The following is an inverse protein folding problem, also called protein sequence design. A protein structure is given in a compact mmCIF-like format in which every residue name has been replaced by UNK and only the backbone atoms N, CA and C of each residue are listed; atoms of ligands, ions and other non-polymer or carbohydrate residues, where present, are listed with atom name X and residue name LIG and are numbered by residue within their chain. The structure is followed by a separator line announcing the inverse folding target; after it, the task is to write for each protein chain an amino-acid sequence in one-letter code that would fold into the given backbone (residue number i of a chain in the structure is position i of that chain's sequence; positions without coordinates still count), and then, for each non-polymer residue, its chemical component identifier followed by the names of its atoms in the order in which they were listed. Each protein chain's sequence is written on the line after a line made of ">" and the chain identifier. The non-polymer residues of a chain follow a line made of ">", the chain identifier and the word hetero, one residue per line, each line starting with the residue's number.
data_IF_871953582247
#
_entry.id   IF_871953582247
#
_cell.length_a   1.000
_cell.length_b   1.000
_cell.length_c   1.000
_cell.angle_alpha   90.00
_cell.angle_beta   90.00
_cell.angle_gamma   90.00
#
_symmetry.space_group_name_H-M   'P 1'
#
loop_
_entity.id
_entity.type
_entity.pdbx_description
1 polymer ?
#
# COMPACT_ATOMS: atom_id res chain seq x y z
N UNK A 1 21.58 1.82 19.84
CA UNK A 1 21.42 0.23 20.15
C UNK A 1 22.22 -0.78 19.20
N UNK A 2 23.29 -1.73 19.69
CA UNK A 2 24.18 -2.59 19.10
C UNK A 2 23.53 -3.94 19.18
N UNK A 3 23.77 -4.92 17.78
CA UNK A 3 23.16 -5.97 17.70
C UNK A 3 24.63 -7.02 17.50
N UNK A 4 24.73 -8.03 19.47
CA UNK A 4 25.65 -8.66 19.33
C UNK A 4 25.44 -10.17 18.76
N UNK A 5 26.76 -11.03 18.79
CA UNK A 5 26.61 -12.34 18.56
C UNK A 5 25.97 -13.24 19.78
N UNK A 6 25.03 -13.88 20.24
CA UNK A 6 24.82 -14.32 21.29
C UNK A 6 25.27 -16.15 21.01
N UNK A 7 26.01 -16.27 19.71
CA UNK A 7 27.24 -17.42 19.89
C UNK A 7 28.70 -17.72 20.15
N UNK A 8 28.89 -16.42 20.27
CA UNK A 8 30.51 -16.33 20.90
C UNK A 8 30.36 -15.30 22.28
N UNK A 9 31.44 -15.17 22.08
CA UNK A 9 31.67 -14.27 23.95
C UNK A 9 31.07 -12.72 23.50
N UNK A 10 30.83 -12.04 24.41
CA UNK A 10 29.92 -10.58 23.59
C UNK A 10 31.07 -9.55 24.69
N UNK A 11 31.16 -8.40 23.56
CA UNK A 11 31.94 -7.52 24.23
C UNK A 11 32.15 -7.11 25.51
N UNK A 12 33.15 -6.85 26.31
CA UNK A 12 33.41 -6.62 28.05
C UNK A 12 32.47 -5.76 28.50
N UNK A 13 31.74 -4.56 27.45
CA UNK A 13 31.30 -3.02 27.78
C UNK A 13 29.61 -3.71 28.09
N UNK A 14 29.50 -4.87 27.42
CA UNK A 14 28.09 -5.70 27.93
C UNK A 14 27.82 -6.58 28.60
N UNK A 15 29.41 -7.40 29.08
CA UNK A 15 29.38 -8.32 29.90
C UNK A 15 28.67 -7.94 31.26
N UNK A 16 27.94 -8.77 32.26
CA UNK A 16 27.58 -8.46 33.63
C UNK A 16 26.55 -8.30 33.26
N UNK A 17 25.68 -8.06 31.91
CA UNK A 17 24.21 -7.25 32.01
C UNK A 17 23.11 -7.97 32.27
N UNK A 18 22.22 -7.34 32.96
CA UNK A 18 20.60 -7.95 33.01
C UNK A 18 19.84 -8.11 31.66
N UNK A 19 19.85 -9.43 31.29
CA UNK A 19 19.33 -9.73 30.25
C UNK A 19 17.43 -10.54 30.00
N UNK A 20 16.66 -9.71 29.45
CA UNK A 20 15.38 -10.39 29.34
C UNK A 20 15.77 -10.94 28.01
N UNK A 21 15.15 -12.50 28.30
CA UNK A 21 15.27 -13.15 27.61
C UNK A 21 13.83 -13.92 26.85
N UNK A 22 13.53 -14.21 25.15
CA UNK A 22 12.27 -14.44 24.71
C UNK A 22 12.35 -14.39 23.37
N UNK A 23 11.55 -14.37 22.27
CA UNK A 23 11.55 -14.74 20.85
C UNK A 23 11.39 -13.01 20.50
N UNK A 24 10.60 -12.24 21.20
CA UNK A 24 9.65 -10.72 21.08
C UNK A 24 9.81 -10.34 20.00
N UNK A 25 8.87 -11.28 19.50
CA UNK A 25 8.55 -11.42 18.05
C UNK A 25 7.41 -10.10 18.01
N UNK A 26 7.36 -9.05 17.18
CA UNK A 26 6.27 -7.88 17.46
C UNK A 26 5.99 -6.85 19.00
N UNK A 27 7.56 -7.09 19.80
CA UNK A 27 7.72 -6.45 20.93
C UNK A 27 6.17 -5.73 21.39
N UNK A 28 5.39 -6.58 21.41
CA UNK A 28 3.62 -6.21 22.26
C UNK A 28 4.00 -5.93 23.10
N UNK A 29 2.91 -5.40 24.46
CA UNK A 29 2.57 -4.51 25.45
C UNK A 29 3.22 -5.87 26.52
N UNK A 30 3.25 -7.54 26.75
CA UNK A 30 3.39 -8.44 27.19
C UNK A 30 5.16 -8.31 27.29
N UNK A 31 5.58 -8.67 25.95
CA UNK A 31 7.25 -8.28 25.68
C UNK A 31 7.82 -6.79 26.12
N UNK A 32 7.15 -5.57 26.21
CA UNK A 32 7.56 -4.40 26.65
C UNK A 32 7.86 -4.74 28.34
N UNK A 33 6.87 -5.43 29.20
CA UNK A 33 6.94 -5.54 30.41
C UNK A 33 8.27 -6.33 31.17
N UNK A 34 8.55 -7.63 30.62
CA UNK A 34 9.63 -8.09 30.35
C UNK A 34 11.15 -7.24 30.34
N UNK A 35 10.91 -6.46 29.21
CA UNK A 35 11.89 -5.37 28.89
C UNK A 35 12.03 -4.59 29.60
N UNK A 36 10.86 -3.74 30.14
CA UNK A 36 11.12 -2.71 31.32
C UNK A 36 11.50 -3.34 32.63
N UNK A 37 11.32 -4.65 33.10
CA UNK A 37 11.99 -5.09 34.59
C UNK A 37 13.06 -5.35 34.05
N UNK A 38 13.84 -6.25 33.06
CA UNK A 38 15.22 -5.92 32.94
C UNK A 38 16.22 -4.51 32.78
N UNK A 39 15.45 -3.69 32.36
CA UNK A 39 15.66 -2.21 32.07
C UNK A 39 15.89 -1.61 33.08
N UNK A 40 15.11 -1.70 34.28
CA UNK A 40 14.72 -0.93 36.05
C UNK A 40 15.89 -1.78 36.65
N UNK A 41 16.48 -3.29 36.44
CA UNK A 41 16.73 -3.82 36.93
C UNK A 41 18.29 -3.73 37.13
N UNK A 42 18.52 -3.36 35.17
CA UNK A 42 20.11 -3.10 34.82
C UNK A 42 20.68 -1.78 35.54
N UNK A 43 19.49 -1.02 35.31
CA UNK A 43 19.76 0.62 35.88
C UNK A 43 19.85 0.65 37.64
N UNK A 44 19.27 -0.02 37.87
CA UNK A 44 19.29 0.07 39.57
C UNK A 44 20.95 -0.84 40.04
N UNK A 45 21.21 -1.67 39.16
CA UNK A 45 23.14 -1.85 39.62
C UNK A 45 23.45 -1.40 38.77
N UNK A 46 23.55 -0.15 37.88
CA UNK A 46 24.57 0.18 37.07
C UNK A 46 25.51 -0.51 36.25
N UNK A 47 24.52 -1.52 35.20
CA UNK A 47 25.13 -2.70 34.68
C UNK A 47 23.65 -2.74 33.18
N UNK A 48 24.59 -3.10 31.91
CA UNK A 48 23.54 -3.18 30.86
C UNK A 48 22.42 -3.52 30.96
N UNK A 49 21.72 -2.98 30.20
CA UNK A 49 20.21 -3.35 29.85
C UNK A 49 20.30 -4.82 28.39
N UNK A 50 20.30 -6.00 28.57
CA UNK A 50 20.70 -6.28 27.00
C UNK A 50 18.91 -7.07 26.79
N UNK A 51 18.93 -7.06 25.47
CA UNK A 51 17.65 -7.91 25.36
C UNK A 51 18.33 -9.21 24.17
N UNK A 52 17.91 -10.29 24.67
CA UNK A 52 18.35 -11.50 24.15
C UNK A 52 17.43 -12.28 23.28
N UNK A 53 16.87 -12.48 21.97
CA UNK A 53 16.25 -13.13 20.82
C UNK A 53 17.06 -14.22 20.33
N UNK A 54 16.01 -14.69 19.16
CA UNK A 54 16.53 -15.65 18.13
C UNK A 54 16.36 -15.44 17.29
N UNK A 55 17.26 -15.46 15.90
CA UNK A 55 16.95 -15.66 14.70
C UNK A 55 17.89 -17.02 14.16
N UNK A 56 17.26 -17.60 13.01
CA UNK A 56 16.11 -17.78 12.49
C UNK A 56 15.19 -17.78 13.97
N UNK A 57 13.49 -17.63 13.82
CA UNK A 57 12.59 -18.16 14.63
C UNK A 57 13.07 -19.41 14.96
N UNK A 58 13.24 -19.93 16.16
CA UNK A 58 12.78 -21.16 16.78
C UNK A 58 11.80 -22.11 15.81
N UNK A 59 10.83 -21.71 15.72
CA UNK A 59 9.66 -22.62 14.80
C UNK A 59 9.94 -22.79 13.14
N UNK A 60 10.85 -21.42 13.12
CA UNK A 60 11.47 -21.79 11.58
C UNK A 60 12.30 -23.07 11.03
N UNK A 61 13.05 -22.99 12.30
CA UNK A 61 13.89 -24.57 12.12
C UNK A 61 13.53 -25.63 12.42
N UNK A 62 12.01 -25.76 12.82
CA UNK A 62 11.61 -26.93 13.46
C UNK A 62 10.55 -27.43 12.03
N UNK A 63 10.09 -26.43 11.45
CA UNK A 63 9.12 -25.86 10.17
C UNK A 63 9.89 -24.93 9.58
N UNK A 64 10.72 -25.81 8.22
CA UNK A 64 10.91 -24.88 7.29
C UNK A 64 9.93 -23.98 6.94
N UNK A 65 9.07 -24.95 6.23
CA UNK A 65 7.97 -24.48 5.20
C UNK A 65 6.42 -24.20 5.81
N UNK A 66 6.72 -24.03 6.92
CA UNK A 66 5.50 -23.04 8.15
C UNK A 66 5.52 -21.66 6.76
N UNK A 67 4.39 -21.31 7.38
CA UNK A 67 3.38 -19.89 6.61
C UNK A 67 4.50 -18.56 6.84
N UNK A 68 4.57 -17.72 6.64
CA UNK A 68 5.17 -16.68 7.04
C UNK A 68 4.20 -16.18 8.12
N UNK A 69 4.87 -15.99 8.81
CA UNK A 69 4.02 -15.41 10.21
C UNK A 69 4.64 -14.05 11.46
N UNK A 70 6.47 -13.83 10.58
CA UNK A 70 6.78 -13.03 11.78
C UNK A 70 5.78 -11.68 12.11
N UNK A 71 5.67 -10.76 13.30
CA UNK A 71 5.18 -10.21 13.42
C UNK A 71 6.14 -8.27 13.21
N UNK A 72 7.61 -8.59 13.11
CA UNK A 72 8.50 -7.75 12.65
C UNK A 72 9.97 -8.31 11.98
N UNK A 73 10.89 -7.66 11.01
CA UNK A 73 12.08 -7.54 10.93
C UNK A 73 13.46 -7.84 12.30
N UNK A 74 14.40 -8.43 11.75
CA UNK A 74 15.38 -7.79 12.87
C UNK A 74 15.58 -6.90 13.24
N UNK A 75 15.40 -5.55 11.68
CA UNK A 75 15.64 -4.71 11.73
C UNK A 75 14.69 -3.55 13.03
N UNK A 76 13.23 -3.41 12.69
CA UNK A 76 12.66 -3.13 13.23
C UNK A 76 12.54 -3.87 14.52
N UNK A 77 12.02 -5.29 14.85
CA UNK A 77 12.79 -5.50 16.57
C UNK A 77 14.14 -4.69 16.82
N UNK A 78 15.28 -4.77 15.90
CA UNK A 78 16.33 -3.94 17.26
C UNK A 78 15.51 -2.39 16.97
N UNK A 79 14.93 -1.65 16.34
CA UNK A 79 14.82 -0.67 16.88
C UNK A 79 13.42 -0.35 17.78
N UNK A 80 12.75 -1.17 18.12
CA UNK A 80 11.67 -1.21 19.03
C UNK A 80 12.04 -1.06 19.91
N UNK A 81 13.04 -2.63 20.63
CA UNK A 81 13.88 -2.81 21.78
C UNK A 81 14.96 -1.35 22.18
N UNK A 82 15.61 -0.63 21.25
CA UNK A 82 16.09 0.43 21.78
C UNK A 82 15.09 1.02 22.24
N UNK A 83 13.67 1.60 21.81
CA UNK A 83 12.98 2.59 22.43
C UNK A 83 12.47 1.85 23.61
N UNK A 84 12.77 0.56 23.87
CA UNK A 84 11.95 -0.03 25.49
C UNK A 84 13.15 0.26 26.29
N UNK A 85 14.20 0.46 25.71
CA UNK A 85 15.52 1.26 26.78
C UNK A 85 16.38 0.33 26.93
N UNK A 86 16.63 -0.82 26.13
CA UNK A 86 18.14 -1.66 26.03
C UNK A 86 19.29 -0.86 25.26
N UNK A 87 20.15 -1.50 26.17
CA UNK A 87 21.72 -0.99 25.39
C UNK A 87 21.98 -1.85 24.59
N UNK A 88 22.09 -3.45 24.06
CA UNK A 88 21.94 -4.12 22.99
C UNK A 88 20.70 -4.92 22.52
N UNK A 89 20.89 -5.50 21.70
CA UNK A 89 19.88 -6.65 21.57
C UNK A 89 21.21 -8.29 20.97
N UNK A 90 20.98 -9.46 22.01
CA UNK A 90 22.00 -10.34 21.33
C UNK A 90 21.03 -11.53 20.58
N UNK A 91 21.59 -11.89 19.65
CA UNK A 91 21.18 -12.92 18.71
C UNK A 91 21.75 -13.76 18.70
N UNK A 92 21.06 -15.09 19.41
CA UNK A 92 21.31 -16.32 19.58
C UNK A 92 20.99 -16.72 17.95
N UNK A 93 22.19 -17.29 17.25
CA UNK A 93 21.26 -18.17 15.99
C UNK A 93 21.21 -19.51 16.19
N UNK A 94 19.53 -19.47 15.93
CA UNK A 94 19.03 -21.20 16.52
C UNK A 94 19.45 -22.05 14.67
N UNK A 95 20.60 -22.93 15.84
CA UNK A 95 20.59 -24.23 14.79
C UNK A 95 20.56 -25.49 15.52
N UNK A 96 20.72 -26.42 14.72
CA UNK A 96 20.75 -27.57 15.27
C UNK A 96 21.60 -28.23 16.87
N UNK A 97 23.24 -26.96 16.59
CA UNK A 97 23.57 -27.11 18.19
C UNK A 97 23.12 -26.60 18.91
N UNK A 98 22.71 -25.22 19.08
CA UNK A 98 21.62 -24.44 19.79
C UNK A 98 20.16 -25.37 20.43
N UNK A 99 19.13 -26.48 19.20
CA UNK A 99 18.39 -26.79 19.79
C UNK A 99 18.66 -28.17 20.41
N UNK A 100 19.91 -28.74 20.59
CA UNK A 100 20.47 -29.77 21.36
C UNK A 100 21.36 -29.42 22.67
N UNK A 101 21.29 -28.02 22.64
CA UNK A 101 21.99 -27.52 23.91
C UNK A 101 21.01 -27.80 25.31
N UNK A 102 21.36 -28.63 26.54
CA UNK A 102 20.40 -29.15 27.59
C UNK A 102 20.23 -27.45 28.57
N UNK A 103 19.10 -27.40 29.17
CA UNK A 103 18.89 -26.44 29.80
C UNK A 103 19.95 -25.83 30.62
N UNK A 104 20.64 -26.88 31.51
CA UNK A 104 21.84 -26.38 32.16
C UNK A 104 23.13 -25.79 31.41
N UNK A 105 23.04 -26.59 30.44
CA UNK A 105 24.56 -25.52 29.69
C UNK A 105 23.72 -24.54 28.71
N UNK A 106 22.75 -23.82 28.49
CA UNK A 106 22.32 -23.47 28.39
C UNK A 106 22.41 -21.74 29.18
N UNK A 107 22.34 -21.95 30.45
CA UNK A 107 22.37 -21.42 31.88
C UNK A 107 23.71 -20.50 31.70
N UNK A 108 24.49 -21.69 32.20
CA UNK A 108 25.75 -22.01 32.20
C UNK A 108 26.52 -21.37 31.05
N UNK A 109 26.63 -21.83 30.14
CA UNK A 109 28.03 -21.54 29.10
C UNK A 109 27.55 -20.39 28.19
N UNK A 110 26.18 -20.56 27.79
CA UNK A 110 25.28 -19.21 26.94
C UNK A 110 25.06 -17.73 28.18
N UNK A 111 24.65 -18.61 28.85
CA UNK A 111 24.21 -16.90 29.54
C UNK A 111 25.30 -16.66 30.69
N UNK A 112 25.91 -17.20 31.50
CA UNK A 112 26.93 -17.23 32.53
C UNK A 112 28.13 -17.00 31.89
N UNK A 113 28.73 -18.12 30.73
CA UNK A 113 29.79 -18.02 30.14
C UNK A 113 29.88 -17.04 29.07
N UNK A 114 29.47 -16.95 27.97
CA UNK A 114 29.22 -16.17 26.89
C UNK A 114 29.02 -14.50 27.17
N UNK A 115 27.67 -14.25 27.97
CA UNK A 115 27.08 -13.50 27.90
C UNK A 115 27.93 -12.76 29.20
N UNK A 116 28.03 -13.80 30.33
CA UNK A 116 28.75 -12.81 31.67
C UNK A 116 27.63 -12.19 32.50
N UNK A 117 26.50 -12.95 31.96
CA UNK A 117 25.05 -12.18 32.81
C UNK A 117 24.98 -12.08 34.10
N UNK A 118 24.46 -10.98 35.06
CA UNK A 118 24.35 -10.72 36.42
C UNK A 118 23.03 -11.33 36.96
N UNK A 119 22.00 -10.93 36.20
CA UNK A 119 20.81 -11.12 35.96
C UNK A 119 19.71 -11.66 34.46
N UNK A 120 18.28 -12.22 34.55
CA UNK A 120 17.67 -12.97 33.53
C UNK A 120 16.35 -12.47 34.28
N UNK A 121 15.83 -12.27 33.05
CA UNK A 121 14.15 -11.58 33.37
C UNK A 121 13.37 -12.17 32.22
N UNK A 122 12.55 -13.35 32.59
CA UNK A 122 11.49 -14.12 30.94
C UNK A 122 10.26 -13.58 31.63
N UNK A 123 9.24 -14.30 30.73
CA UNK A 123 8.10 -14.33 31.00
C UNK A 123 7.84 -15.54 31.89
N UNK A 124 6.65 -15.56 32.63
CA UNK A 124 6.28 -17.12 33.38
C UNK A 124 5.94 -18.24 32.53
N UNK A 125 5.63 -18.14 30.87
CA UNK A 125 5.01 -18.93 30.43
C UNK A 125 6.70 -19.48 29.48
N UNK A 126 7.56 -18.90 30.03
CA UNK A 126 9.33 -19.08 29.16
C UNK A 126 9.46 -20.85 29.15
N UNK A 127 9.68 -21.13 28.27
CA UNK A 127 10.47 -22.22 27.89
C UNK A 127 11.90 -22.63 27.01
N UNK A 128 12.51 -23.42 27.58
CA UNK A 128 13.77 -23.35 26.52
C UNK A 128 14.94 -24.69 26.96
N UNK A 129 15.97 -24.87 26.26
CA UNK A 129 16.84 -25.81 26.23
C UNK A 129 16.09 -26.88 25.39
N UNK A 130 16.94 -28.09 25.18
CA UNK A 130 16.40 -29.47 24.05
C UNK A 130 14.98 -29.89 24.81
N UNK A 131 14.37 -29.79 24.11
CA UNK A 131 13.31 -30.37 24.26
C UNK A 131 12.08 -29.58 25.11
N UNK A 132 12.30 -28.42 25.48
CA UNK A 132 12.03 -27.15 26.22
C UNK A 132 11.51 -28.16 27.99
N UNK A 133 12.77 -28.85 27.97
CA UNK A 133 13.08 -29.01 29.83
C UNK A 133 13.40 -27.56 30.53
N UNK A 134 13.62 -26.63 29.83
CA UNK A 134 14.32 -25.75 30.93
C UNK A 134 12.25 -24.30 31.24
N UNK A 135 12.66 -24.57 32.51
CA UNK A 135 11.68 -23.33 32.59
C UNK A 135 12.27 -22.71 33.74
N UNK A 136 11.33 -21.47 33.80
CA UNK A 136 11.29 -20.48 35.46
C UNK A 136 12.01 -21.27 36.70
N UNK A 137 11.43 -21.98 36.94
CA UNK A 137 12.07 -23.68 38.28
C UNK A 137 13.20 -23.65 37.81
N UNK A 138 13.90 -24.44 36.99
CA UNK A 138 15.08 -24.80 36.43
C UNK A 138 16.07 -23.65 36.32
N UNK A 139 15.77 -22.42 35.53
CA UNK A 139 16.52 -21.52 35.30
C UNK A 139 16.81 -20.81 36.69
N UNK A 140 15.95 -20.66 37.71
CA UNK A 140 16.36 -20.33 38.97
C UNK A 140 17.11 -21.21 39.49
N UNK A 141 17.29 -21.94 39.44
CA UNK A 141 17.55 -23.20 40.72
C UNK A 141 19.47 -23.07 40.10
N UNK A 142 19.45 -23.48 38.82
CA UNK A 142 20.96 -22.90 37.85
C UNK A 142 21.42 -21.84 38.18
N UNK A 143 21.23 -20.69 37.34
CA UNK A 143 21.20 -19.25 37.56
C UNK A 143 21.50 -19.25 39.11
N UNK A 144 20.87 -19.16 40.34
CA UNK A 144 21.55 -19.33 41.47
C UNK A 144 22.83 -19.94 42.01
N UNK A 145 22.99 -20.89 41.47
CA UNK A 145 24.31 -21.46 41.88
C UNK A 145 25.09 -20.47 41.31
N UNK A 146 25.30 -20.08 40.28
CA UNK A 146 25.91 -18.90 39.52
C UNK A 146 26.33 -17.49 39.98
N UNK A 147 25.41 -17.13 40.84
CA UNK A 147 25.25 -15.88 41.19
C UNK A 147 23.99 -14.88 40.70
N UNK A 148 23.71 -15.59 40.08
CA UNK A 148 22.92 -14.67 38.84
C UNK A 148 21.25 -14.66 39.42
N UNK A 149 20.64 -13.42 39.38
CA UNK A 149 19.60 -13.19 39.91
C UNK A 149 18.29 -13.52 38.61
N UNK A 150 17.30 -14.12 38.79
CA UNK A 150 15.86 -14.98 37.85
C UNK A 150 14.35 -14.14 38.70
N UNK A 151 14.03 -13.41 37.36
CA UNK A 151 12.70 -12.49 37.82
C UNK A 151 11.60 -13.35 36.66
N UNK A 152 10.34 -13.49 37.05
CA UNK A 152 9.82 -13.53 36.04
C UNK A 152 8.42 -12.73 36.00
N UNK A 153 7.95 -12.22 34.58
CA UNK A 153 6.78 -11.29 34.43
C UNK A 153 6.02 -11.96 34.25
N UNK A 154 4.69 -11.86 34.99
CA UNK A 154 3.12 -12.88 34.56
C UNK A 154 2.90 -11.97 33.33
N UNK A 155 1.57 -12.95 32.78
CA UNK A 155 1.15 -12.06 31.63
C UNK A 155 0.37 -11.07 32.06
N UNK A 156 0.93 -10.21 30.72
CA UNK A 156 0.12 -8.66 30.33
C UNK A 156 -1.35 -9.52 30.41
N UNK A 157 -2.44 -8.83 30.34
CA UNK A 157 -3.58 -8.60 30.50
C UNK A 157 -4.63 -7.38 29.92
N UNK A 158 -5.12 -8.25 28.71
CA UNK A 158 -6.13 -6.88 28.53
C UNK A 158 -7.50 -7.45 29.14
N UNK A 159 -9.14 -6.73 28.48
CA UNK A 159 -9.97 -7.10 29.08
C UNK A 159 -10.29 -8.64 28.11
N UNK A 160 -10.20 -9.06 27.25
CA UNK A 160 -10.11 -10.25 26.44
C UNK A 160 -9.11 -11.68 26.76
N UNK A 161 -8.21 -11.34 27.86
CA UNK A 161 -7.12 -11.81 28.67
C UNK A 161 -5.90 -11.23 28.11
N UNK A 162 -4.85 -12.72 28.36
CA UNK A 162 -3.15 -12.30 27.72
C UNK A 162 -3.03 -11.90 26.23
N UNK A 163 -2.05 -10.63 26.70
CA UNK A 163 -1.33 -10.30 25.00
C UNK A 163 -0.08 -11.27 24.41
N UNK A 164 -0.70 -11.49 23.73
CA UNK A 164 0.55 -12.64 23.35
C UNK A 164 0.36 -12.49 21.48
N UNK A 165 1.42 -12.84 21.30
CA UNK A 165 1.60 -12.91 19.64
C UNK A 165 0.91 -13.38 18.67
N UNK A 166 0.27 -14.44 19.31
CA UNK A 166 -0.61 -15.25 18.74
C UNK A 166 -1.88 -14.91 18.43
N UNK A 167 -2.38 -13.92 20.00
CA UNK A 167 -3.44 -13.32 19.64
C UNK A 167 -3.65 -12.25 18.68
N UNK A 168 -2.24 -10.98 18.35
CA UNK A 168 -1.93 -10.31 17.20
C UNK A 168 -1.86 -10.81 16.25
N UNK A 169 -1.42 -12.27 15.94
CA UNK A 169 -1.51 -12.51 14.19
C UNK A 169 -2.74 -13.31 14.09
N UNK A 170 -3.74 -13.58 14.70
CA UNK A 170 -5.06 -13.63 14.93
C UNK A 170 -6.06 -12.45 14.47
N UNK A 171 -5.78 -11.30 15.28
CA UNK A 171 -6.66 -10.14 14.78
C UNK A 171 -6.06 -8.90 13.42
N UNK A 172 -4.58 -9.62 13.32
CA UNK A 172 -4.42 -9.30 11.29
C UNK A 172 -5.32 -10.27 10.85
N UNK A 173 -5.00 -11.37 10.86
CA UNK A 173 -5.53 -12.59 10.19
C UNK A 173 -7.24 -11.75 9.37
N UNK A 174 -7.77 -11.29 10.46
CA UNK A 174 -8.91 -11.36 10.63
C UNK A 174 -9.64 -9.67 9.86
N UNK A 175 -8.77 -8.90 9.74
CA UNK A 175 -8.19 -7.46 9.71
C UNK A 175 -8.40 -6.78 10.49
N UNK A 176 -8.59 -7.16 11.93
CA UNK A 176 -8.76 -6.49 13.43
C UNK A 176 -7.28 -5.77 13.42
N UNK A 177 -7.42 -4.69 12.65
CA UNK A 177 -5.63 -3.75 12.70
C UNK A 177 -5.97 -2.68 14.08
N UNK A 178 -7.53 -2.89 14.78
CA UNK A 178 -7.62 -1.83 15.88
C UNK A 178 -7.07 -2.39 17.01
N UNK A 179 -7.39 -4.09 17.31
CA UNK A 179 -6.66 -5.41 18.52
C UNK A 179 -5.27 -5.50 17.91
N UNK A 180 -5.07 -5.42 16.89
CA UNK A 180 -3.44 -5.79 16.67
C UNK A 180 -2.70 -4.02 17.59
N UNK A 181 -3.30 -3.30 17.03
CA UNK A 181 -2.76 -2.14 17.05
C UNK A 181 -2.32 -1.12 19.15
N UNK A 182 -3.19 -1.72 19.43
CA UNK A 182 -3.50 -1.92 21.26
C UNK A 182 -2.88 -3.22 21.63
N UNK A 183 -2.28 -4.37 21.06
CA UNK A 183 -2.02 -4.80 21.16
C UNK A 183 -0.32 -5.03 21.14
N UNK A 184 -0.06 -4.24 20.29
CA UNK A 184 1.11 -3.84 20.10
C UNK A 184 2.03 -2.66 20.33
N UNK A 185 0.91 -1.94 21.07
CA UNK A 185 0.92 -0.60 21.31
C UNK A 185 1.57 0.70 19.97
N UNK A 186 1.11 -0.02 19.10
CA UNK A 186 1.25 0.63 17.64
C UNK A 186 1.09 0.06 16.42
N UNK A 187 0.66 0.61 15.61
CA UNK A 187 0.25 -0.26 14.68
C UNK A 187 1.41 -1.19 13.42
N UNK A 188 0.55 -2.24 12.99
CA UNK A 188 1.20 -3.21 12.69
C UNK A 188 2.02 -2.38 11.42
N UNK A 189 3.00 -3.05 11.24
CA UNK A 189 4.01 -1.92 10.01
C UNK A 189 4.27 -3.07 9.62
N UNK A 190 4.68 -2.83 8.25
CA UNK A 190 5.39 -3.77 6.89
C UNK A 190 6.86 -3.03 6.51
N UNK A 191 7.83 -2.72 6.60
CA UNK A 191 9.27 -1.81 6.01
C UNK A 191 9.60 -2.91 5.07
N UNK A 192 10.19 -2.04 4.19
CA UNK A 192 10.66 -3.10 3.18
C UNK A 192 11.00 -1.99 1.35
N UNK A 193 12.26 -2.20 1.06
CA UNK A 193 12.73 -1.21 -0.38
C UNK A 193 11.25 -1.16 -1.71
N UNK A 194 10.64 -0.37 -1.61
CA UNK A 194 9.82 0.11 -2.95
C UNK A 194 10.19 -0.49 -4.44
N UNK A 195 9.96 -1.47 -4.74
CA UNK A 195 10.33 -1.87 -5.90
C UNK A 195 9.64 -1.38 -7.48
N UNK A 196 9.85 -1.47 -8.52
CA UNK A 196 9.34 -1.39 -9.56
C UNK A 196 8.16 -2.04 -10.22
N UNK A 197 7.05 -1.36 -10.10
CA UNK A 197 6.03 -2.04 -10.71
C UNK A 197 5.46 -1.84 -12.38
N UNK A 198 4.43 -2.39 -12.55
CA UNK A 198 4.11 -2.56 -14.45
C UNK A 198 4.03 -1.47 -14.95
N UNK A 199 4.33 -0.16 -14.08
CA UNK A 199 3.79 1.24 -14.02
C UNK A 199 2.52 1.36 -14.99
N UNK A 200 1.60 1.05 -14.42
CA UNK A 200 0.47 0.52 -15.16
C UNK A 200 -0.71 1.73 -14.29
N UNK A 201 -0.45 2.09 -12.93
CA UNK A 201 -1.06 2.91 -12.36
C UNK A 201 -0.92 4.13 -12.58
N UNK A 202 0.25 4.77 -12.78
CA UNK A 202 0.97 6.29 -13.41
C UNK A 202 -0.15 6.19 -14.94
N UNK A 203 -0.72 5.48 -15.60
CA UNK A 203 -1.58 5.96 -16.68
C UNK A 203 -2.60 6.50 -16.25
N UNK A 204 -3.20 5.93 -14.90
CA UNK A 204 -4.54 6.04 -14.26
C UNK A 204 -4.29 7.53 -12.99
N UNK A 205 -3.37 8.02 -13.15
CA UNK A 205 -2.93 8.96 -12.08
C UNK A 205 -2.07 8.03 -10.73
N UNK A 206 -2.26 6.72 -10.53
CA UNK A 206 -1.77 6.43 -9.15
C UNK A 206 -0.44 5.81 -9.17
N UNK A 207 0.86 6.46 -8.84
CA UNK A 207 1.88 6.14 -8.30
C UNK A 207 1.54 4.89 -7.54
N UNK A 208 1.65 3.60 -7.30
CA UNK A 208 1.46 2.41 -6.51
C UNK A 208 3.27 2.07 -5.94
N UNK A 209 3.42 2.31 -4.57
CA UNK A 209 4.95 1.81 -4.28
C UNK A 209 4.18 0.17 -4.33
N UNK A 210 5.13 -0.39 -4.56
CA UNK A 210 5.28 -1.52 -4.83
C UNK A 210 6.21 -2.68 -3.26
N UNK A 211 5.78 -3.15 -2.65
CA UNK A 211 6.77 -3.67 -1.50
C UNK A 211 6.58 -5.04 -1.27
N UNK A 212 7.32 -5.48 -1.29
CA UNK A 212 7.03 -7.30 -0.76
C UNK A 212 7.22 -7.63 0.46
N UNK A 213 6.16 -8.79 0.99
CA UNK A 213 5.72 -9.28 2.08
C UNK A 213 6.95 -9.80 3.09
N UNK A 214 7.80 -10.53 2.24
CA UNK A 214 8.99 -11.12 2.78
C UNK A 214 8.23 -12.67 3.70
N UNK A 215 9.13 -12.59 5.18
CA UNK A 215 8.68 -13.08 5.70
C UNK A 215 7.40 -12.60 6.82
N UNK A 216 6.79 -11.51 6.42
CA UNK A 216 5.84 -10.89 7.69
C UNK A 216 4.70 -11.91 7.69
N UNK A 217 3.88 -12.35 8.29
CA UNK A 217 2.68 -12.53 8.59
C UNK A 217 1.90 -12.00 7.54
N UNK A 218 0.58 -12.34 7.04
CA UNK A 218 0.14 -11.81 5.98
C UNK A 218 -1.12 -11.64 6.54
N UNK A 219 -1.54 -9.93 7.20
CA UNK A 219 -3.07 -9.72 7.52
C UNK A 219 -4.21 -10.31 5.96
N UNK A 220 -5.32 -10.16 6.61
CA UNK A 220 -6.45 -10.17 5.88
C UNK A 220 -6.08 -9.49 4.16
N UNK A 221 -6.25 -10.21 3.61
CA UNK A 221 -6.31 -9.38 1.73
C UNK A 221 -7.45 -8.62 1.76
N UNK A 222 -6.90 -7.35 1.22
CA UNK A 222 -8.01 -6.25 1.12
C UNK A 222 -7.19 -4.86 0.71
N UNK A 223 -7.53 -4.42 0.80
CA UNK A 223 -7.74 -2.73 0.73
C UNK A 223 -8.03 -1.74 2.51
N UNK A 224 -6.83 -1.50 2.39
CA UNK A 224 -6.43 -0.91 4.35
C UNK A 224 -5.93 0.77 4.06
N UNK A 225 -6.54 1.60 4.99
CA UNK A 225 -6.23 2.75 5.40
C UNK A 225 -4.63 2.76 5.89
N UNK A 226 -3.70 3.52 5.66
CA UNK A 226 -2.50 3.41 5.77
C UNK A 226 -1.34 4.49 6.15
N UNK A 227 -0.28 4.55 6.53
CA UNK A 227 0.53 5.59 6.61
C UNK A 227 1.71 5.26 6.61
N UNK A 228 2.54 5.93 5.69
CA UNK A 228 3.96 5.31 4.97
C UNK A 228 4.89 6.56 6.25
N UNK A 229 5.55 5.73 6.51
CA UNK A 229 6.99 6.30 7.16
C UNK A 229 7.57 6.40 6.12
N UNK A 230 8.57 7.85 5.70
CA UNK A 230 9.95 7.58 4.75
C UNK A 230 11.31 7.58 5.31
N UNK A 231 12.12 7.72 4.91
CA UNK A 231 13.86 7.35 5.52
C UNK A 231 13.93 8.85 6.40
N UNK A 232 13.65 9.76 5.82
CA UNK A 232 13.64 11.22 6.27
C UNK A 232 12.90 12.12 7.27
N UNK A 233 11.80 10.90 7.86
CA UNK A 233 10.95 10.72 9.02
C UNK A 233 9.56 11.29 8.60
N UNK A 234 9.13 11.97 7.57
CA UNK A 234 7.49 12.32 7.26
C UNK A 234 6.69 11.05 7.22
N UNK A 235 5.87 11.45 7.51
CA UNK A 235 4.55 10.62 7.33
C UNK A 235 3.80 10.94 6.15
N UNK A 236 3.32 9.97 4.98
CA UNK A 236 2.59 10.10 4.20
C UNK A 236 0.88 9.31 4.70
N UNK A 237 -0.23 9.83 4.41
CA UNK A 237 -1.22 9.35 4.35
C UNK A 237 -1.86 8.80 3.04
N UNK A 238 -2.34 7.41 2.99
CA UNK A 238 -2.70 6.92 2.09
C UNK A 238 -3.36 5.11 2.18
N UNK A 239 -4.41 4.92 1.13
CA UNK A 239 -4.69 3.56 1.32
C UNK A 239 -3.54 2.34 0.34
N UNK A 240 -3.83 1.26 0.81
CA UNK A 240 -2.97 0.11 0.30
C UNK A 240 -3.26 -1.34 0.05
N UNK A 241 -3.36 -1.55 -0.95
CA UNK A 241 -4.01 -2.95 -1.67
C UNK A 241 -3.14 -4.17 -1.49
N UNK A 242 -3.10 -4.80 -0.11
CA UNK A 242 -2.21 -6.39 0.23
C UNK A 242 -3.56 -7.21 -1.00
N UNK A 243 -2.87 -7.83 -1.50
CA UNK A 243 -3.40 -8.82 -2.79
C UNK A 243 -1.83 -9.47 -3.57
N UNK A 244 -3.09 -11.24 -4.03
CA UNK A 244 -1.95 -11.68 -4.66
C UNK A 244 -2.16 -11.29 -6.44
N UNK A 245 -1.00 -11.08 -7.23
CA UNK A 245 -1.28 -10.40 -8.28
C UNK A 245 -0.97 -12.02 -9.20
N UNK A 246 -2.20 -12.70 -9.77
CA UNK A 246 -2.52 -14.01 -10.31
C UNK A 246 -1.69 -13.39 -11.77
N UNK A 247 -1.65 -12.25 -12.22
CA UNK A 247 -0.99 -12.35 -13.62
C UNK A 247 0.50 -12.05 -14.20
N UNK A 248 0.86 -12.49 -12.66
CA UNK A 248 2.50 -13.03 -12.24
C UNK A 248 2.90 -14.35 -12.86
N UNK A 249 4.03 -14.89 -13.49
CA UNK A 249 4.78 -15.75 -13.59
C UNK A 249 5.88 -15.86 -12.50
N UNK A 250 6.31 -16.48 -11.31
CA UNK A 250 5.23 -17.10 -10.34
C UNK A 250 4.37 -15.78 -9.68
N UNK A 251 3.30 -15.89 -9.12
CA UNK A 251 2.33 -15.30 -8.78
C UNK A 251 2.64 -14.40 -7.93
N UNK A 252 3.25 -12.83 -7.73
CA UNK A 252 3.46 -12.22 -6.65
C UNK A 252 2.58 -11.87 -5.65
N UNK A 253 2.72 -12.10 -4.08
CA UNK A 253 1.63 -11.19 -3.00
C UNK A 253 3.09 -9.63 -2.74
N UNK A 254 1.92 -9.01 -2.91
CA UNK A 254 2.46 -7.45 -2.65
C UNK A 254 1.48 -6.58 -2.31
N UNK A 255 2.18 -5.51 -1.17
CA UNK A 255 1.56 -4.58 -0.89
C UNK A 255 1.61 -3.31 -1.37
N UNK A 256 0.86 -2.81 -1.65
CA UNK A 256 0.82 -1.42 -3.00
C UNK A 256 0.08 -0.16 -2.33
N UNK A 257 0.68 0.50 -1.50
CA UNK A 257 0.25 1.38 -0.93
C UNK A 257 -0.04 2.86 -2.10
N UNK A 258 -0.94 3.61 -1.86
CA UNK A 258 -1.38 4.72 -2.42
C UNK A 258 -1.02 5.94 -1.52
N UNK A 259 -0.12 7.04 -1.43
CA UNK A 259 0.00 7.97 -0.88
C UNK A 259 -0.91 9.23 -1.54
N UNK A 260 -1.44 9.79 -0.67
CA UNK A 260 -2.05 10.84 -1.29
C UNK A 260 -1.25 12.15 -1.41
N UNK A 261 -1.93 13.19 -1.93
CA UNK A 261 -1.10 14.22 -2.28
C UNK A 261 0.39 14.05 -2.59
N UNK A 262 1.36 12.94 -2.79
CA UNK A 262 2.63 12.83 -3.18
C UNK A 262 2.91 12.13 -4.49
N UNK A 263 3.73 13.53 -4.84
CA UNK A 263 4.20 12.87 -6.52
C UNK A 263 6.08 12.47 -6.56
N UNK A 264 6.96 12.31 -5.73
CA UNK A 264 8.06 12.22 -5.34
C UNK A 264 8.20 10.54 -5.43
N UNK A 265 9.28 10.47 -6.08
CA UNK A 265 9.98 8.78 -6.34
C UNK A 265 10.11 8.10 -5.14
N UNK A 266 10.01 7.23 -5.04
CA UNK A 266 10.10 6.34 -3.80
C UNK A 266 10.63 5.13 -4.25
N UNK A 267 11.51 4.91 -5.46
CA UNK A 267 11.64 3.64 -6.08
C UNK A 267 13.28 3.31 -4.41
N UNK A 268 13.67 1.98 -4.70
CA UNK A 268 14.64 1.85 -3.96
C UNK A 268 14.79 2.33 -2.84
N UNK A 269 14.18 3.13 -1.92
CA UNK A 269 13.94 3.64 -0.90
C UNK A 269 13.28 2.73 0.26
N UNK A 270 13.41 2.58 1.32
CA UNK A 270 13.49 1.77 2.20
C UNK A 270 12.08 2.70 3.28
N UNK A 271 10.87 2.19 3.19
CA UNK A 271 9.86 2.34 3.58
C UNK A 271 9.17 1.65 4.68
N UNK A 272 8.51 1.93 5.72
CA UNK A 272 7.59 1.34 6.58
C UNK A 272 6.10 1.49 6.12
N UNK A 273 5.42 0.96 6.15
CA UNK A 273 3.67 1.15 6.08
C UNK A 273 3.07 0.38 7.12
N UNK A 274 2.23 1.32 7.75
CA UNK A 274 1.38 1.09 8.94
C UNK A 274 -0.14 1.00 8.75
N UNK A 275 -0.54 0.11 9.39
CA UNK A 275 -1.68 -0.92 8.66
C UNK A 275 -2.70 0.31 10.08
N UNK A 276 -3.56 1.20 9.46
CA UNK A 276 -4.54 1.51 10.85
C UNK A 276 -6.00 0.81 10.38
N UNK A 277 -6.40 0.71 9.55
CA UNK A 277 -7.80 0.09 9.41
C UNK A 277 -7.56 -0.76 8.16
N UNK A 278 -8.52 -1.81 8.54
CA UNK A 278 -9.21 -2.47 7.43
C UNK A 278 -10.61 -2.15 6.70
N UNK A 279 -10.60 -1.70 5.04
CA UNK A 279 -11.38 -1.24 4.67
C UNK A 279 -12.41 -1.98 3.96
N UNK A 280 -12.10 -3.11 3.09
CA UNK A 280 -12.59 -3.96 2.54
C UNK A 280 -11.72 -4.89 1.82
N UNK A 281 -12.18 -5.92 1.84
CA UNK A 281 -11.86 -7.55 0.47
C UNK A 281 -11.42 -6.76 -0.91
N UNK A 282 -10.70 -7.02 -1.14
CA UNK A 282 -10.65 -7.05 -2.91
C UNK A 282 -11.60 -7.77 -3.64
N UNK A 283 -12.29 -6.82 -4.44
CA UNK A 283 -13.40 -7.27 -5.29
C UNK A 283 -12.88 -6.60 -6.61
N UNK A 284 -12.97 -7.95 -7.82
CA UNK A 284 -13.00 -7.44 -9.01
C UNK A 284 -14.09 -6.60 -9.54
N UNK A 285 -13.85 -5.56 -9.93
CA UNK A 285 -15.35 -4.89 -11.15
C UNK A 285 -15.01 -5.49 -12.40
N UNK A 286 -16.15 -5.60 -13.21
CA UNK A 286 -15.95 -5.97 -14.54
C UNK A 286 -16.94 -4.75 -15.20
N UNK A 287 -17.57 -3.67 -14.37
CA UNK A 287 -17.69 -2.35 -15.19
C UNK A 287 -17.34 -1.44 -14.34
N UNK A 288 -17.56 0.11 -14.58
CA UNK A 288 -17.61 1.17 -13.88
C UNK A 288 -18.93 1.58 -13.38
N UNK A 289 -20.13 1.01 -13.67
CA UNK A 289 -21.37 0.87 -13.05
C UNK A 289 -21.47 -0.08 -11.92
N UNK A 290 -20.97 -1.16 -12.44
CA UNK A 290 -20.80 -2.10 -10.56
C UNK A 290 -19.94 -1.35 -9.76
N UNK A 291 -18.83 -0.88 -10.08
CA UNK A 291 -17.99 0.40 -8.86
C UNK A 291 -19.07 1.70 -8.44
N UNK A 292 -19.65 2.21 -9.40
CA UNK A 292 -20.75 3.27 -8.54
C UNK A 292 -22.01 2.83 -7.97
N UNK A 293 -22.29 1.58 -8.25
CA UNK A 293 -23.74 1.34 -7.53
C UNK A 293 -23.22 0.39 -6.19
N UNK A 294 -22.09 0.36 -6.17
CA UNK A 294 -21.39 -0.43 -5.18
C UNK A 294 -20.72 0.13 -4.06
N UNK A 295 -20.31 1.66 -4.43
CA UNK A 295 -19.65 2.87 -3.48
C UNK A 295 -20.89 3.62 -3.47
N UNK A 296 -22.00 3.40 -4.25
CA UNK A 296 -22.79 4.83 -3.70
C UNK A 296 -22.50 5.81 -4.47
N UNK A 297 -21.16 5.80 -5.24
CA UNK A 297 -20.93 7.42 -5.21
C UNK A 297 -21.02 7.26 -7.39
N UNK A 298 -21.49 8.70 -7.47
CA UNK A 298 -21.69 8.72 -8.75
C UNK A 298 -20.56 9.39 -9.26
N UNK A 299 -19.23 8.81 -9.67
CA UNK A 299 -18.46 9.91 -10.28
C UNK A 299 -19.17 10.81 -11.81
N UNK A 300 -18.90 11.71 -12.11
CA UNK A 300 -18.99 12.77 -13.54
C UNK A 300 -17.98 11.76 -14.46
N UNK A 301 -18.66 11.10 -15.17
CA UNK A 301 -17.85 10.43 -16.69
C UNK A 301 -18.16 11.35 -17.81
N UNK A 302 -17.11 11.40 -18.41
CA UNK A 302 -17.29 11.98 -20.18
C UNK A 302 -16.94 11.01 -20.65
N UNK A 303 -17.88 10.49 -21.95
CA UNK A 303 -17.17 9.39 -23.09
C UNK A 303 -17.29 10.10 -24.12
N UNK A 304 -15.77 9.68 -24.75
CA UNK A 304 -15.78 9.97 -26.14
C UNK A 304 -15.40 9.08 -27.02
N UNK A 305 -15.99 9.05 -28.03
CA UNK A 305 -15.64 7.96 -29.51
C UNK A 305 -14.34 8.22 -30.41
N UNK A 306 -13.55 7.65 -30.74
CA UNK A 306 -13.21 8.08 -31.47
C UNK A 306 -13.13 7.02 -33.25
N UNK A 307 -13.71 8.01 -33.83
CA UNK A 307 -13.70 7.93 -35.80
C UNK A 307 -12.93 7.98 -36.55
N UNK A 308 -12.00 6.67 -36.75
CA UNK A 308 -11.00 6.79 -37.63
C UNK A 308 -11.25 7.04 -38.96
N UNK A 309 -11.89 7.06 -39.61
CA UNK A 309 -12.12 7.34 -41.22
C UNK A 309 -13.60 7.86 -41.56
N UNK A 310 -13.77 8.07 -42.90
CA UNK A 310 -14.95 9.08 -43.30
C UNK A 310 -15.93 7.86 -43.58
N UNK A 311 -16.01 6.49 -43.19
CA UNK A 311 -17.31 5.73 -43.07
C UNK A 311 -17.53 6.41 -41.48
N UNK A 312 -17.43 6.98 -41.24
CA UNK A 312 -18.46 7.58 -39.69
C UNK A 312 -18.02 6.19 -39.07
N UNK A 313 -17.35 5.32 -38.74
CA UNK A 313 -17.65 4.63 -37.71
C UNK A 313 -16.38 5.23 -37.07
N UNK A 314 -16.67 4.08 -35.50
CA UNK A 314 -15.67 4.31 -34.21
C UNK A 314 -14.89 3.20 -34.31
N UNK A 315 -13.95 2.92 -33.33
CA UNK A 315 -12.98 2.03 -33.37
C UNK A 315 -13.18 0.66 -33.17
N UNK A 316 -14.95 0.64 -32.60
CA UNK A 316 -15.77 -0.25 -32.23
C UNK A 316 -16.68 -0.78 -33.41
N UNK A 317 -16.43 -0.46 -34.95
CA UNK A 317 -17.07 -0.94 -36.21
C UNK A 317 -18.56 -0.10 -36.23
N UNK A 318 -18.95 0.51 -34.75
CA UNK A 318 -19.99 1.27 -34.44
C UNK A 318 -20.65 2.61 -35.37
N UNK A 319 -21.80 2.71 -35.82
CA UNK A 319 -22.06 4.23 -36.31
C UNK A 319 -22.15 4.94 -35.00
N UNK A 320 -22.03 6.25 -34.96
CA UNK A 320 -22.86 7.01 -34.00
C UNK A 320 -23.58 7.21 -33.09
N UNK A 321 -24.73 6.73 -34.13
CA UNK A 321 -26.36 6.83 -33.25
C UNK A 321 -26.06 5.40 -32.60
N UNK A 322 -25.13 4.14 -33.21
CA UNK A 322 -25.27 2.95 -32.31
C UNK A 322 -24.11 2.63 -30.98
N UNK A 323 -22.78 3.86 -31.40
CA UNK A 323 -21.87 4.28 -30.02
C UNK A 323 -22.64 4.90 -29.07
N UNK A 324 -23.63 5.84 -29.18
CA UNK A 324 -24.44 6.48 -28.33
C UNK A 324 -25.59 5.62 -27.35
N UNK A 325 -26.36 5.28 -28.29
CA UNK A 325 -26.96 4.22 -28.22
C UNK A 325 -26.56 2.44 -26.74
N UNK A 326 -24.98 2.24 -26.96
CA UNK A 326 -24.22 1.17 -26.18
C UNK A 326 -23.54 2.40 -25.12
N UNK A 327 -23.34 3.41 -25.06
CA UNK A 327 -22.82 4.26 -23.85
C UNK A 327 -23.81 5.30 -22.76
N UNK A 328 -25.31 5.19 -23.43
CA UNK A 328 -25.85 6.08 -22.96
C UNK A 328 -26.63 5.65 -21.58
N UNK A 329 -26.69 4.20 -21.04
CA UNK A 329 -26.98 3.62 -19.82
C UNK A 329 -26.28 4.22 -19.00
N UNK A 330 -24.62 4.79 -18.93
CA UNK A 330 -23.91 4.83 -18.36
C UNK A 330 -24.22 7.08 -17.85
N UNK A 331 -25.19 6.83 -18.25
CA UNK A 331 -25.68 8.79 -17.88
C UNK A 331 -24.41 9.57 -17.79
N UNK A 332 -23.91 9.43 -18.79
CA UNK A 332 -22.47 10.38 -18.77
C UNK A 332 -22.77 11.78 -18.49
N UNK A 333 -21.83 12.58 -18.41
CA UNK A 333 -22.14 14.69 -18.18
C UNK A 333 -21.97 14.81 -19.54
N UNK A 334 -21.27 14.10 -20.13
CA UNK A 334 -21.14 14.41 -21.68
C UNK A 334 -20.48 13.54 -22.57
N UNK A 335 -21.18 13.42 -23.68
CA UNK A 335 -20.34 12.52 -25.02
C UNK A 335 -19.93 13.00 -25.71
N UNK A 336 -18.64 12.68 -26.53
CA UNK A 336 -18.29 13.31 -27.38
C UNK A 336 -17.36 12.74 -28.78
N UNK A 337 -16.86 13.00 -29.16
CA UNK A 337 -15.89 12.56 -30.67
C UNK A 337 -14.64 13.54 -30.44
N UNK A 338 -13.49 12.11 -30.68
CA UNK A 338 -12.05 12.77 -30.78
C UNK A 338 -10.98 11.96 -31.73
N UNK A 339 -10.36 12.64 -31.66
CA UNK A 339 -9.46 11.98 -32.55
C UNK A 339 -9.57 11.23 -33.99
N UNK A 340 -8.41 11.28 -34.70
CA UNK A 340 -8.42 10.37 -35.96
C UNK A 340 -8.81 11.81 -37.04
N UNK A 341 -9.65 12.57 -37.01
CA UNK A 341 -9.90 13.59 -38.19
C UNK A 341 -9.98 14.90 -37.55
N UNK A 342 -9.74 15.81 -38.53
CA UNK A 342 -9.64 16.97 -38.42
C UNK A 342 -10.93 17.67 -38.15
N UNK A 343 -11.03 19.43 -37.94
CA UNK A 343 -12.35 19.19 -37.66
C UNK A 343 -13.51 19.64 -39.00
N UNK A 344 -13.24 20.25 -39.94
CA UNK A 344 -13.78 19.69 -41.28
C UNK A 344 -14.44 18.17 -41.30
N UNK A 345 -13.67 17.34 -41.14
CA UNK A 345 -14.03 15.77 -41.44
C UNK A 345 -15.05 14.81 -40.42
N UNK A 346 -14.91 15.87 -39.37
CA UNK A 346 -15.61 15.49 -37.72
C UNK A 346 -17.14 16.09 -37.62
N UNK A 347 -17.10 17.17 -38.77
CA UNK A 347 -18.68 18.13 -38.53
C UNK A 347 -19.54 17.01 -38.80
N UNK A 348 -19.80 16.51 -39.79
CA UNK A 348 -20.96 15.37 -39.76
C UNK A 348 -21.40 14.42 -38.28
N UNK A 349 -20.33 13.70 -38.27
CA UNK A 349 -20.79 12.79 -37.00
C UNK A 349 -20.70 13.78 -35.69
N UNK A 350 -20.44 14.84 -35.34
CA UNK A 350 -20.83 15.82 -34.02
C UNK A 350 -22.29 16.06 -34.16
N UNK A 351 -22.96 16.83 -35.44
CA UNK A 351 -24.01 16.80 -35.65
C UNK A 351 -24.94 15.89 -35.73
N UNK A 352 -24.42 14.81 -35.79
CA UNK A 352 -25.63 13.72 -36.48
C UNK A 352 -25.50 12.80 -34.24
N UNK A 353 -24.60 12.84 -33.98
CA UNK A 353 -24.52 13.32 -32.10
C UNK A 353 -25.31 13.80 -31.39
N UNK A 354 -25.31 14.88 -31.71
CA UNK A 354 -26.11 16.02 -31.60
C UNK A 354 -27.62 16.07 -31.72
N UNK A 355 -27.92 15.55 -32.21
CA UNK A 355 -29.25 14.72 -32.90
C UNK A 355 -29.75 13.65 -32.30
N UNK A 356 -29.08 13.04 -31.81
CA UNK A 356 -29.47 11.66 -31.27
C UNK A 356 -29.35 11.42 -29.23
N UNK A 357 -28.06 12.58 -29.44
CA UNK A 357 -28.12 12.57 -27.54
C UNK A 357 -28.30 13.70 -27.28
N UNK A 358 -29.57 14.24 -27.51
CA UNK A 358 -30.65 15.10 -26.70
C UNK A 358 -30.39 15.80 -25.79
N UNK A 359 -30.49 14.43 -24.43
CA UNK A 359 -30.19 14.70 -23.26
C UNK A 359 -29.31 14.65 -22.35
N UNK A 360 -28.40 14.65 -23.55
CA UNK A 360 -26.60 14.91 -22.43
C UNK A 360 -25.88 15.96 -23.15
N UNK A 361 -24.75 16.28 -23.08
CA UNK A 361 -24.07 17.38 -23.27
C UNK A 361 -22.97 16.39 -24.55
N UNK A 362 -22.59 17.33 -25.11
CA UNK A 362 -21.72 17.17 -26.43
C UNK A 362 -20.27 17.84 -26.23
N UNK A 363 -19.38 16.87 -26.77
CA UNK A 363 -18.22 16.95 -26.50
C UNK A 363 -17.37 16.88 -28.03
N UNK A 364 -16.34 18.25 -28.35
CA UNK A 364 -15.44 17.78 -29.30
C UNK A 364 -14.49 18.18 -29.16
N UNK A 365 -12.99 17.54 -29.62
CA UNK A 365 -12.04 18.04 -29.33
C UNK A 365 -11.48 17.42 -30.75
N UNK A 366 -10.86 17.65 -32.12
CA UNK A 366 -10.44 17.41 -33.08
C UNK A 366 -8.70 17.66 -33.09
N UNK A 367 -7.64 16.69 -34.36
CA UNK A 367 -6.86 16.87 -34.55
C UNK A 367 -6.47 18.61 -35.24
N UNK A 368 -5.39 18.87 -34.96
CA UNK A 368 -5.37 20.24 -35.83
C UNK A 368 -4.81 19.81 -37.53
N UNK A 369 -6.20 19.39 -37.99
CA UNK A 369 -6.49 18.74 -38.83
C UNK A 369 -6.17 17.22 -39.44
N UNK A 370 -6.02 16.65 -40.93
CA UNK A 370 -5.19 15.45 -41.01
C UNK A 370 -3.67 15.43 -40.50
N UNK A 371 -3.29 14.03 -39.80
CA UNK A 371 -1.95 13.80 -39.92
C UNK A 371 -1.02 14.19 -40.85
N UNK A 372 -0.12 15.18 -41.59
CA UNK A 372 0.70 15.33 -42.86
C UNK A 372 2.13 14.95 -42.21
N UNK A 373 3.04 13.79 -42.62
CA UNK A 373 4.32 14.17 -42.31
C UNK A 373 5.34 14.91 -42.99
N UNK A 374 4.81 15.82 -43.93
CA UNK A 374 5.36 17.02 -44.71
C UNK A 374 5.24 18.37 -43.81
N UNK A 375 4.28 17.96 -42.97
CA UNK A 375 4.09 19.41 -42.04
C UNK A 375 5.51 19.88 -40.64
N UNK A 376 5.55 20.67 -40.51
CA UNK A 376 6.78 20.60 -39.36
C UNK A 376 6.18 20.24 -38.34
N UNK A 377 5.47 20.66 -37.42
CA UNK A 377 4.51 19.85 -36.35
C UNK A 377 4.15 18.60 -36.24
N UNK A 378 3.85 18.16 -38.00
CA UNK A 378 3.25 16.90 -38.55
C UNK A 378 1.71 17.34 -38.62
N UNK A 379 1.11 17.96 -38.95
CA UNK A 379 -0.36 18.55 -38.80
C UNK A 379 -0.44 20.50 -39.62
N UNK A 380 -1.10 20.25 -40.65
CA UNK A 380 -1.20 21.13 -41.49
C UNK A 380 -2.17 22.23 -40.79
N UNK A 381 -3.16 22.42 -39.79
CA UNK A 381 -3.91 23.16 -38.82
C UNK A 381 -3.19 24.68 -38.19
N UNK A 382 -3.39 25.72 -38.56
CA UNK A 382 -3.18 26.85 -37.84
C UNK A 382 -3.94 27.13 -36.78
N UNK A 383 -3.68 27.76 -35.88
CA UNK A 383 -5.01 28.59 -34.43
C UNK A 383 -6.06 28.96 -35.19
N UNK A 384 -5.84 29.74 -35.58
CA UNK A 384 -7.08 30.17 -36.61
C UNK A 384 -8.18 29.17 -37.54
N UNK A 385 -7.29 28.33 -38.11
CA UNK A 385 -7.96 27.14 -38.85
C UNK A 385 -9.19 26.53 -38.25
N UNK A 386 -8.48 26.01 -36.85
CA UNK A 386 -9.11 24.76 -36.15
C UNK A 386 -9.92 25.76 -35.53
N UNK A 387 -9.62 26.59 -34.82
CA UNK A 387 -10.63 27.99 -33.88
C UNK A 387 -11.99 28.29 -34.94
N UNK A 388 -11.61 28.77 -36.09
CA UNK A 388 -12.58 29.07 -37.24
C UNK A 388 -14.08 27.72 -37.43
N UNK A 389 -13.01 26.84 -36.88
CA UNK A 389 -13.78 25.30 -37.33
C UNK A 389 -14.90 25.21 -36.37
N UNK A 390 -13.97 25.00 -35.06
CA UNK A 390 -14.88 24.55 -33.74
C UNK A 390 -15.89 25.97 -33.53
N UNK A 391 -15.63 27.00 -33.78
CA UNK A 391 -16.63 28.11 -33.91
C UNK A 391 -17.70 27.99 -34.60
N UNK A 392 -17.88 27.31 -36.07
CA UNK A 392 -18.74 26.71 -36.68
C UNK A 392 -19.66 25.84 -36.27
N UNK A 393 -18.90 25.13 -35.20
CA UNK A 393 -19.85 23.65 -34.55
C UNK A 393 -20.57 24.44 -33.26
N UNK A 394 -20.23 25.77 -32.64
CA UNK A 394 -20.55 26.31 -31.68
C UNK A 394 -21.92 27.39 -31.76
N UNK A 395 -21.64 27.88 -33.06
CA UNK A 395 -22.73 28.59 -33.89
C UNK A 395 -23.51 27.60 -34.38
N UNK A 396 -23.56 26.58 -34.89
CA UNK A 396 -24.47 25.52 -35.63
C UNK A 396 -25.38 25.21 -33.85
N UNK A 397 -24.55 25.33 -32.38
CA UNK A 397 -25.35 24.78 -31.44
C UNK A 397 -25.23 23.43 -31.74
N UNK A 398 -24.18 22.65 -31.91
CA UNK A 398 -23.70 20.95 -31.96
C UNK A 398 -22.79 20.62 -30.64
N UNK A 399 -22.45 21.46 -29.83
CA UNK A 399 -21.25 21.51 -28.98
C UNK A 399 -21.27 22.34 -27.52
N UNK A 400 -21.03 21.61 -26.40
CA UNK A 400 -21.13 22.09 -25.39
C UNK A 400 -19.70 22.15 -25.02
N UNK A 401 -18.69 21.20 -25.31
CA UNK A 401 -17.34 21.01 -24.97
C UNK A 401 -17.04 21.34 -26.14
N UNK A 402 -15.80 22.19 -25.85
CA UNK A 402 -14.31 22.05 -27.55
C UNK A 402 -13.29 21.95 -26.75
N UNK A 403 -12.60 21.50 -27.29
CA UNK A 403 -11.04 21.38 -27.50
C UNK A 403 -9.99 20.82 -28.30
N UNK A 404 -8.90 20.58 -28.24
CA UNK A 404 -7.98 19.68 -29.46
C UNK A 404 -7.04 18.88 -28.91
N UNK A 405 -6.73 18.07 -29.92
CA UNK A 405 -6.61 16.83 -29.97
C UNK A 405 -4.64 16.41 -30.65
N UNK A 406 -4.52 15.81 -31.00
CA UNK A 406 -2.81 15.68 -31.94
C UNK A 406 -2.94 17.43 -32.84
N UNK A 407 -1.62 17.91 -32.47
CA UNK A 407 -1.40 18.67 -33.52
C UNK A 407 -1.78 19.93 -32.75
N UNK A 408 -2.70 19.67 -32.27
CA UNK A 408 -3.06 21.66 -31.00
C UNK A 408 -2.18 21.96 -29.97
N UNK A 409 -1.87 23.17 -30.38
CA UNK A 409 -1.06 24.06 -28.93
C UNK A 409 -1.85 24.34 -28.21
N UNK A 410 -1.30 25.47 -27.01
CA UNK A 410 -1.57 26.07 -26.17
C UNK A 410 -2.17 27.32 -26.83
N UNK A 411 -1.79 27.49 -28.35
CA UNK A 411 -1.91 29.09 -28.71
C UNK A 411 -3.72 28.95 -30.01
N UNK A 412 -3.63 26.95 -30.21
CA UNK A 412 -4.45 26.18 -30.75
C UNK A 412 -5.91 26.30 -29.87
N UNK A 413 -5.70 25.94 -28.44
CA UNK A 413 -6.90 26.50 -27.06
C UNK A 413 -7.03 27.88 -27.29
N UNK A 414 -6.41 28.51 -26.96
CA UNK A 414 -6.59 29.65 -26.67
C UNK A 414 -7.57 30.11 -27.75
N UNK A 415 -7.04 30.05 -29.25
CA UNK A 415 -8.03 30.86 -30.05
C UNK A 415 -9.55 30.01 -30.51
N UNK A 416 -9.73 28.63 -30.09
CA UNK A 416 -10.49 27.96 -30.17
C UNK A 416 -11.35 28.56 -29.17
N UNK A 417 -11.05 29.16 -27.82
CA UNK A 417 -11.26 29.95 -26.57
C UNK A 417 -12.07 30.88 -26.89
N UNK A 418 -11.36 31.86 -27.64
CA UNK A 418 -11.56 33.07 -28.12
C UNK A 418 -12.41 33.10 -28.83
N UNK A 419 -13.08 32.48 -30.02
CA UNK A 419 -13.94 32.11 -30.75
C UNK A 419 -15.15 31.58 -30.66
N UNK A 420 -15.29 30.29 -29.87
CA UNK A 420 -16.16 29.74 -29.02
C UNK A 420 -17.14 30.35 -28.30
N UNK A 421 -16.43 30.95 -27.16
CA UNK A 421 -16.70 32.07 -26.20
C UNK A 421 -17.89 32.98 -26.18
N UNK A 422 -18.00 33.73 -27.45
CA UNK A 422 -19.08 33.60 -28.28
C UNK A 422 -20.66 33.56 -28.39
N UNK A 423 -20.27 32.41 -28.36
CA UNK A 423 -21.44 31.82 -28.37
C UNK A 423 -22.08 30.87 -27.46
N UNK A 424 -23.71 30.36 -27.13
CA UNK A 424 -24.08 29.70 -25.91
C UNK A 424 -23.66 28.44 -26.63
N UNK A 425 -23.59 27.26 -25.56
CA UNK A 425 -23.50 26.19 -25.67
C UNK A 425 -24.80 25.69 -25.81
N UNK A 426 -24.77 24.68 -26.64
CA UNK A 426 -25.80 23.73 -27.06
C UNK A 426 -26.87 23.48 -25.58
N UNK A 427 -28.19 23.73 -25.89
CA UNK A 427 -29.07 23.61 -24.50
C UNK A 427 -29.45 21.78 -24.90
N UNK A 428 -29.35 21.14 -23.58
CA UNK A 428 -30.29 19.67 -23.68
C UNK A 428 -31.65 20.08 -24.37
N UNK A 429 -32.36 18.85 -25.02
CA UNK A 429 -33.69 19.23 -25.10
C UNK A 429 -34.23 18.93 -23.77
N UNK A 430 -35.10 19.94 -23.39
CA UNK A 430 -36.58 19.43 -22.51
C UNK A 430 -37.00 18.99 -23.44
N UNK A 431 -37.44 17.21 -22.29
CA UNK A 431 -38.23 16.06 -23.09
C UNK A 431 -40.02 17.03 -22.73
N UNK A 432 -40.16 18.08 -22.06
CA UNK A 432 -41.33 18.61 -22.31
C UNK A 432 -41.49 19.53 -23.81
N UNK A 433 -40.89 20.11 -24.24
CA UNK A 433 -41.17 21.00 -25.42
C UNK A 433 -40.41 20.15 -26.56
N UNK A 434 -39.66 18.57 -26.65
CA UNK A 434 -39.69 17.90 -28.05
C UNK A 434 -40.38 17.02 -28.38
N UNK A 435 -41.19 17.33 -28.07
CA UNK A 435 -42.53 17.12 -28.32
C UNK A 435 -43.31 17.76 -29.22
N UNK A 436 -43.24 19.25 -28.78
CA UNK A 436 -44.47 20.03 -28.98
C UNK A 436 -43.38 20.40 -30.53
N UNK A 437 -42.26 20.49 -30.94
CA UNK A 437 -41.34 20.69 -31.95
C UNK A 437 -41.55 19.33 -33.00
N UNK A 438 -42.39 18.43 -32.58
CA UNK A 438 -42.63 17.49 -33.96
C UNK A 438 -43.81 16.95 -34.13
N UNK A 439 -44.91 17.65 -33.70
CA UNK A 439 -46.24 18.01 -34.15
C UNK A 439 -46.18 19.29 -35.07
#
# INVERSE_FOLDING_TARGET
>A
MERLDGNALIPDAFRGGVVALGNFDGVHAGHQAVIGKAVALARARGVPALVATFDPHPIRHFAPDAPPFRLTTLDQRQHYLAQAGADAMVVFHFSNTLANVTAEAFVTDWLGGHLGASGVVTGEDFTFGKGRGGNITVLREIAGKLGMSCDAVGPVCDDDGPISSSRIRKALQSGDCETATRLLTRPFAVEGPVQHGDKNGRKLGFPTANIDMGNYLRPRYGIYAVRGLLPDGRFLNGAANLGIRPTFDPPKELLEPHFFDFKEDLYEQVIEVEFHSFIRPEKKFDSLDELMEQTGERLPVIISGTVTDASGRILSGQTVPAFWNSVRHARPLAVGLNCALGAAVMRPYIEELAKVAGDTFISCYPNAGLPNPMAETGFDETPEVTGRMLAEFAQAGFVNIVGGCCGTTPEHIAEIARRVGSYRPRSKADPLFSGLLAA
#
